data_IF_263667207754
#
_entry.id   IF_263667207754
#
_cell.length_a   1.000
_cell.length_b   1.000
_cell.length_c   1.000
_cell.angle_alpha   90.00
_cell.angle_beta   90.00
_cell.angle_gamma   90.00
#
_symmetry.space_group_name_H-M   'P 1'
#
loop_
_entity.id
_entity.type
_entity.pdbx_description
1 polymer ?
#
# COMPACT_ATOMS: atom_id res chain seq x y z
N UNK A 1 7.88 69.29 27.89
CA UNK A 1 9.28 68.54 28.95
C UNK A 1 9.15 67.02 29.44
N UNK A 2 9.88 66.52 29.45
CA UNK A 2 10.41 64.97 30.22
C UNK A 2 9.38 63.76 30.11
N UNK A 3 10.03 62.83 29.11
CA UNK A 3 10.11 61.68 29.59
C UNK A 3 10.55 61.07 30.11
N UNK A 4 10.17 59.97 30.67
CA UNK A 4 11.12 58.63 31.63
C UNK A 4 11.15 57.24 31.10
N UNK A 5 11.89 56.32 30.83
CA UNK A 5 11.59 54.93 30.59
C UNK A 5 11.49 53.99 31.14
N UNK A 6 10.72 52.96 30.67
CA UNK A 6 10.89 51.52 31.61
C UNK A 6 11.62 50.51 31.00
N UNK A 7 12.82 50.13 31.22
CA UNK A 7 13.96 49.23 30.68
C UNK A 7 13.43 47.62 30.82
N UNK A 8 13.77 46.71 29.83
CA UNK A 8 14.11 45.50 29.91
C UNK A 8 14.88 44.68 30.52
N UNK A 9 14.69 43.98 31.23
CA UNK A 9 15.41 42.90 31.57
C UNK A 9 14.79 41.07 32.33
N UNK A 10 15.38 40.05 31.71
CA UNK A 10 14.82 38.73 31.61
C UNK A 10 15.04 37.84 33.17
N UNK A 11 14.35 37.06 33.46
CA UNK A 11 14.72 35.61 33.94
C UNK A 11 14.74 34.47 33.34
N UNK A 12 15.89 33.91 33.42
CA UNK A 12 16.16 32.65 34.02
C UNK A 12 16.11 31.37 33.22
N UNK A 13 16.82 30.83 32.72
CA UNK A 13 17.52 29.78 32.21
C UNK A 13 16.66 28.74 33.64
N UNK A 14 15.90 27.45 33.08
CA UNK A 14 16.00 26.53 33.59
C UNK A 14 16.40 25.38 32.73
N UNK A 15 17.05 25.06 33.36
CA UNK A 15 17.80 23.42 33.97
C UNK A 15 17.23 22.16 32.76
N UNK A 16 18.52 21.72 32.66
CA UNK A 16 18.87 20.23 31.93
C UNK A 16 17.45 19.01 32.51
N UNK A 17 17.56 18.29 31.98
CA UNK A 17 16.61 16.96 32.32
C UNK A 17 17.34 16.02 31.18
N UNK A 18 17.93 14.96 31.44
CA UNK A 18 18.24 13.65 30.88
C UNK A 18 17.06 12.64 30.45
N UNK A 19 17.22 12.00 29.81
CA UNK A 19 16.44 11.33 28.55
C UNK A 19 15.14 10.30 29.38
N UNK A 20 13.99 10.34 29.23
CA UNK A 20 13.18 8.77 29.53
C UNK A 20 12.70 8.90 28.54
N UNK A 21 12.65 7.25 28.27
CA UNK A 21 11.89 6.52 26.85
C UNK A 21 10.72 6.67 26.71
N UNK A 22 10.57 5.87 25.77
CA UNK A 22 8.91 4.90 25.21
C UNK A 22 7.84 6.18 25.38
N UNK A 23 7.50 7.00 24.49
CA UNK A 23 6.12 6.73 23.93
C UNK A 23 5.93 7.61 22.74
N UNK A 24 6.53 7.44 21.59
CA UNK A 24 5.67 7.59 20.48
C UNK A 24 3.92 7.50 20.45
N UNK A 25 3.21 8.43 20.52
CA UNK A 25 2.29 8.19 20.74
C UNK A 25 1.65 7.09 19.33
N UNK A 26 1.59 5.91 19.60
CA UNK A 26 0.96 5.30 18.50
C UNK A 26 -0.20 5.42 17.91
N UNK A 27 -0.34 6.69 17.19
CA UNK A 27 -1.60 6.85 15.89
C UNK A 27 -2.15 5.30 15.49
N UNK A 28 -3.19 4.86 15.76
CA UNK A 28 -3.73 3.75 15.20
C UNK A 28 -3.57 3.92 13.88
N UNK A 29 -1.78 3.43 13.07
CA UNK A 29 -1.98 3.08 11.76
C UNK A 29 -3.35 2.73 11.14
N UNK A 30 -4.47 2.80 10.98
CA UNK A 30 -5.64 2.04 10.41
C UNK A 30 -4.67 1.85 9.29
N UNK A 31 -4.86 0.59 9.14
CA UNK A 31 -4.32 0.20 7.49
C UNK A 31 -5.80 1.01 6.39
N UNK A 32 -5.15 1.40 5.85
CA UNK A 32 -6.62 1.43 4.54
C UNK A 32 -7.63 0.22 4.20
N UNK A 33 -8.41 0.54 4.20
CA UNK A 33 -9.09 -0.63 4.01
C UNK A 33 -8.94 -1.64 2.81
N UNK A 34 -8.65 -2.48 2.68
CA UNK A 34 -8.52 -3.11 1.33
C UNK A 34 -9.51 -3.28 0.39
N UNK A 35 -9.59 -2.54 -0.34
CA UNK A 35 -10.78 -2.06 -1.53
C UNK A 35 -11.02 -3.29 -1.93
N UNK A 36 -12.30 -3.84 -2.10
CA UNK A 36 -13.26 -5.53 -2.33
C UNK A 36 -13.60 -5.05 -3.97
N UNK A 37 -12.88 -5.57 -4.75
CA UNK A 37 -13.31 -5.99 -5.96
C UNK A 37 -14.44 -6.60 -6.31
N UNK A 38 -15.69 -5.99 -6.76
CA UNK A 38 -16.53 -6.90 -7.36
C UNK A 38 -16.19 -8.51 -7.78
N UNK A 39 -17.38 -9.10 -7.14
CA UNK A 39 -17.36 -10.84 -7.83
C UNK A 39 -17.51 -10.44 -9.28
N UNK A 40 -17.32 -11.62 -10.02
CA UNK A 40 -16.93 -11.90 -11.78
C UNK A 40 -18.39 -12.13 -11.74
N UNK A 41 -19.09 -12.14 -11.43
CA UNK A 41 -21.10 -12.45 -11.32
C UNK A 41 -21.45 -11.00 -11.51
N UNK A 42 -21.28 -10.25 -11.05
CA UNK A 42 -21.89 -8.65 -10.99
C UNK A 42 -21.56 -8.48 -12.70
N UNK A 43 -21.07 -8.91 -13.67
CA UNK A 43 -20.42 -8.90 -14.65
C UNK A 43 -21.57 -9.95 -15.58
N UNK A 44 -21.87 -10.46 -15.36
CA UNK A 44 -22.47 -11.78 -16.18
C UNK A 44 -23.98 -11.66 -16.35
N UNK A 45 -23.73 -10.69 -17.33
CA UNK A 45 -25.20 -10.13 -18.08
C UNK A 45 -25.47 -11.00 -19.20
N UNK A 46 -24.48 -11.80 -19.38
CA UNK A 46 -24.51 -12.85 -21.07
C UNK A 46 -25.84 -13.98 -20.82
N UNK A 47 -26.35 -14.39 -19.57
CA UNK A 47 -26.76 -15.78 -19.74
C UNK A 47 -28.37 -15.45 -20.15
N UNK A 48 -28.73 -14.03 -18.95
CA UNK A 48 -29.92 -13.38 -18.95
C UNK A 48 -30.20 -12.46 -20.53
N UNK A 49 -29.55 -12.21 -20.96
CA UNK A 49 -29.57 -11.41 -22.34
C UNK A 49 -30.08 -12.61 -23.08
N UNK A 50 -29.11 -13.51 -23.17
CA UNK A 50 -29.44 -14.97 -24.15
C UNK A 50 -30.75 -15.76 -24.00
N UNK A 51 -31.16 -15.76 -23.14
CA UNK A 51 -32.65 -15.89 -22.42
C UNK A 51 -33.69 -15.06 -23.02
N UNK A 52 -33.50 -13.86 -22.60
CA UNK A 52 -34.14 -13.10 -23.23
C UNK A 52 -34.51 -12.85 -24.57
N UNK A 53 -33.52 -12.92 -25.24
CA UNK A 53 -33.52 -13.08 -26.54
C UNK A 53 -33.94 -14.51 -27.24
N UNK A 54 -33.56 -14.89 -26.97
CA UNK A 54 -34.09 -16.86 -27.29
C UNK A 54 -36.22 -16.78 -26.92
N UNK A 55 -36.09 -16.40 -26.28
CA UNK A 55 -37.59 -16.10 -26.24
C UNK A 55 -38.54 -14.85 -26.63
N UNK A 56 -37.74 -14.19 -27.40
CA UNK A 56 -38.14 -12.71 -28.38
C UNK A 56 -38.01 -13.20 -29.55
N UNK A 57 -37.19 -14.79 -29.89
CA UNK A 57 -37.32 -15.20 -30.89
C UNK A 57 -38.35 -16.59 -31.35
N UNK A 58 -38.43 -17.04 -30.49
CA UNK A 58 -39.72 -17.84 -30.08
C UNK A 58 -40.79 -17.19 -30.31
N UNK A 59 -40.85 -16.37 -30.21
CA UNK A 59 -42.57 -15.57 -30.42
C UNK A 59 -43.43 -15.72 -31.44
N UNK A 60 -44.13 -16.51 -31.76
CA UNK A 60 -45.29 -16.99 -32.81
C UNK A 60 -46.30 -15.88 -33.05
N UNK A 61 -46.07 -15.25 -34.19
CA UNK A 61 -46.62 -14.03 -34.49
C UNK A 61 -48.60 -14.57 -34.90
N UNK A 62 -49.08 -14.71 -34.05
CA UNK A 62 -50.55 -15.30 -33.67
C UNK A 62 -51.34 -14.20 -32.96
N UNK A 63 -52.36 -13.85 -33.66
CA UNK A 63 -53.18 -13.39 -33.47
C UNK A 63 -53.41 -13.34 -31.76
N UNK A 64 -54.46 -11.74 -31.20
CA UNK A 64 -54.56 -11.71 -29.97
C UNK A 64 -55.43 -12.51 -29.17
N UNK A 65 -55.20 -13.96 -28.46
CA UNK A 65 -56.25 -14.42 -27.56
C UNK A 65 -56.10 -14.28 -26.52
N UNK A 66 -57.46 -13.79 -26.12
CA UNK A 66 -57.63 -13.06 -24.59
C UNK A 66 -57.06 -12.59 -23.51
N UNK A 67 -56.87 -11.80 -23.35
CA UNK A 67 -56.17 -11.34 -21.97
C UNK A 67 -55.55 -12.00 -21.05
N UNK A 68 -54.28 -12.13 -21.01
CA UNK A 68 -53.26 -13.05 -20.00
C UNK A 68 -53.45 -12.06 -18.96
N UNK A 69 -53.61 -12.83 -17.72
CA UNK A 69 -53.87 -12.89 -16.11
C UNK A 69 -52.21 -13.30 -15.67
N UNK A 70 -52.25 -11.64 -14.78
CA UNK A 70 -50.57 -11.77 -14.52
C UNK A 70 -49.48 -12.67 -13.96
N UNK A 71 -50.81 -13.84 -13.66
CA UNK A 71 -50.19 -15.14 -13.31
C UNK A 71 -49.39 -15.71 -14.10
N UNK A 72 -49.72 -15.93 -15.34
CA UNK A 72 -49.23 -16.79 -16.88
C UNK A 72 -48.10 -16.66 -17.37
N UNK A 73 -47.22 -15.43 -17.14
CA UNK A 73 -46.34 -15.16 -17.65
C UNK A 73 -45.12 -15.97 -16.91
N UNK A 74 -44.89 -17.55 -17.60
CA UNK A 74 -44.16 -18.46 -17.19
C UNK A 74 -42.48 -17.78 -17.53
N UNK A 75 -41.65 -18.34 -17.10
CA UNK A 75 -40.55 -17.44 -17.31
C UNK A 75 -39.59 -18.19 -18.46
N UNK A 76 -40.47 -19.55 -18.89
CA UNK A 76 -39.90 -19.82 -20.62
C UNK A 76 -40.13 -20.24 -21.17
N UNK A 77 -41.80 -19.20 -21.59
CA UNK A 77 -42.15 -18.90 -22.70
C UNK A 77 -42.35 -18.30 -23.19
N UNK A 78 -42.75 -18.56 -24.99
CA UNK A 78 -42.29 -17.17 -25.62
C UNK A 78 -43.28 -15.63 -25.37
N UNK A 79 -42.00 -14.22 -25.39
CA UNK A 79 -42.58 -13.15 -24.50
C UNK A 79 -43.19 -12.40 -26.14
N UNK A 80 -44.28 -12.07 -25.43
CA UNK A 80 -45.03 -10.78 -26.14
C UNK A 80 -43.77 -9.68 -25.89
N UNK A 81 -44.04 -9.00 -27.38
CA UNK A 81 -43.29 -7.84 -27.44
C UNK A 81 -43.91 -6.62 -26.47
N UNK A 82 -44.90 -6.82 -25.74
CA UNK A 82 -45.52 -5.43 -24.76
C UNK A 82 -44.56 -5.73 -23.79
N UNK A 83 -44.40 -7.09 -23.55
CA UNK A 83 -43.47 -7.50 -22.16
C UNK A 83 -42.13 -7.33 -22.17
N UNK A 84 -41.35 -6.91 -23.44
CA UNK A 84 -39.92 -7.23 -23.25
C UNK A 84 -39.50 -5.79 -22.38
N UNK A 85 -39.87 -4.74 -22.60
CA UNK A 85 -39.26 -3.66 -21.54
C UNK A 85 -39.25 -4.09 -20.22
N UNK A 86 -40.58 -5.20 -19.53
CA UNK A 86 -40.54 -5.63 -18.41
C UNK A 86 -39.67 -6.82 -18.07
N UNK A 87 -39.28 -7.40 -18.98
CA UNK A 87 -38.21 -8.82 -18.95
C UNK A 87 -37.41 -8.21 -19.28
N UNK A 88 -36.98 -7.59 -19.62
CA UNK A 88 -35.52 -6.58 -20.24
C UNK A 88 -34.90 -6.06 -18.24
N UNK A 89 -35.91 -5.39 -17.53
CA UNK A 89 -35.46 -4.72 -16.21
C UNK A 89 -34.46 -5.21 -15.38
N UNK A 90 -34.45 -6.39 -15.53
CA UNK A 90 -33.46 -7.16 -14.21
C UNK A 90 -32.24 -7.26 -15.10
N UNK A 91 -31.47 -7.05 -16.71
CA UNK A 91 -30.77 -7.03 -17.33
C UNK A 91 -29.93 -4.82 -16.59
N UNK A 92 -31.28 -4.52 -17.38
CA UNK A 92 -30.77 -3.06 -17.04
C UNK A 92 -30.16 -2.82 -15.65
N UNK A 93 -30.81 -3.72 -14.55
CA UNK A 93 -30.31 -3.03 -13.32
C UNK A 93 -29.40 -4.01 -13.07
N UNK A 94 -28.68 -5.35 -13.53
CA UNK A 94 -27.32 -6.06 -13.20
C UNK A 94 -26.43 -4.67 -14.07
N UNK A 95 -26.91 -4.26 -15.01
CA UNK A 95 -26.08 -3.47 -15.94
C UNK A 95 -25.63 -2.45 -15.34
N UNK A 96 -26.53 -1.38 -14.43
CA UNK A 96 -26.39 -0.29 -13.66
C UNK A 96 -25.50 -0.52 -12.57
N UNK A 97 -25.98 -2.19 -11.75
CA UNK A 97 -25.02 -2.70 -10.24
C UNK A 97 -23.87 -2.52 -11.20
N UNK A 98 -23.79 -3.35 -12.31
CA UNK A 98 -22.05 -3.58 -12.42
C UNK A 98 -21.32 -2.06 -12.74
N UNK A 99 -22.07 -1.24 -13.67
CA UNK A 99 -21.57 0.44 -13.57
C UNK A 99 -20.98 0.72 -12.40
N UNK A 100 -21.96 1.09 -11.30
CA UNK A 100 -21.91 1.51 -10.10
C UNK A 100 -20.80 0.81 -9.25
N UNK A 101 -20.51 -0.99 -9.74
CA UNK A 101 -19.53 -1.59 -8.79
C UNK A 101 -17.69 -0.68 -9.47
N UNK A 102 -18.52 -0.56 -10.61
CA UNK A 102 -17.27 -0.18 -11.37
C UNK A 102 -16.17 1.34 -10.93
N UNK A 103 -17.40 2.36 -10.77
CA UNK A 103 -17.32 3.49 -10.55
C UNK A 103 -16.87 3.55 -9.13
N UNK A 104 -17.12 2.37 -8.35
CA UNK A 104 -16.76 2.79 -6.72
C UNK A 104 -15.33 2.14 -6.57
N UNK A 105 -15.11 1.35 -7.63
CA UNK A 105 -13.37 1.14 -7.15
C UNK A 105 -12.53 2.03 -6.90
N UNK A 106 -11.85 2.59 -5.85
CA UNK A 106 -10.48 3.25 -5.95
C UNK A 106 -10.05 3.86 -6.68
N UNK A 107 -9.29 4.82 -7.14
CA UNK A 107 -7.88 5.23 -8.17
C UNK A 107 -8.67 4.68 -9.50
N UNK A 108 -10.05 4.91 -9.46
CA UNK A 108 -10.08 4.32 -10.78
C UNK A 108 -10.50 5.34 -12.06
N UNK A 109 -10.33 6.54 -11.29
CA UNK A 109 -10.35 8.03 -12.37
C UNK A 109 -8.56 8.56 -12.10
N UNK A 110 -7.81 7.57 -11.90
CA UNK A 110 -6.27 7.14 -12.03
C UNK A 110 -5.51 6.83 -13.05
N UNK A 111 -4.77 7.10 -13.81
CA UNK A 111 -4.08 6.44 -14.75
C UNK A 111 -2.91 5.65 -14.26
N UNK A 112 -2.72 4.85 -15.12
CA UNK A 112 -1.26 3.75 -14.92
C UNK A 112 -0.27 4.04 -14.70
N UNK A 113 0.20 5.27 -14.99
CA UNK A 113 1.20 6.05 -15.35
C UNK A 113 1.40 6.78 -14.38
N UNK A 114 0.65 7.63 -13.63
CA UNK A 114 0.40 8.46 -12.65
C UNK A 114 0.92 7.15 -11.57
N UNK A 115 0.43 6.39 -11.54
CA UNK A 115 0.52 4.85 -10.37
C UNK A 115 2.17 4.47 -10.29
N UNK A 116 2.45 4.26 -11.20
CA UNK A 116 3.93 4.14 -11.71
C UNK A 116 4.91 4.93 -11.28
N UNK A 117 4.71 6.49 -11.95
CA UNK A 117 5.68 7.38 -11.19
C UNK A 117 5.55 7.30 -9.95
N UNK A 118 4.20 7.43 -9.11
CA UNK A 118 4.26 7.12 -7.49
C UNK A 118 4.63 6.14 -7.04
N UNK A 119 5.31 5.07 -7.31
CA UNK A 119 5.79 3.78 -7.01
C UNK A 119 7.26 3.99 -7.12
N UNK A 120 7.46 4.73 -8.28
CA UNK A 120 9.18 5.17 -8.17
C UNK A 120 9.47 5.78 -7.31
N UNK A 121 9.13 7.23 -6.85
CA UNK A 121 9.07 8.12 -5.90
C UNK A 121 8.95 7.66 -4.51
N UNK A 122 7.86 6.65 -4.31
CA UNK A 122 7.93 5.57 -2.93
C UNK A 122 9.10 4.28 -3.27
N UNK A 123 9.65 3.86 -3.96
CA UNK A 123 10.43 2.78 -3.83
C UNK A 123 11.81 3.73 -3.36
N UNK A 124 12.39 4.48 -4.48
CA UNK A 124 13.34 5.70 -4.32
C UNK A 124 13.31 6.05 -2.89
N UNK A 125 12.28 6.52 -2.12
CA UNK A 125 11.98 7.23 -0.73
C UNK A 125 12.49 5.80 0.68
N UNK A 126 12.12 4.70 0.22
CA UNK A 126 12.12 3.61 1.01
C UNK A 126 13.54 2.93 0.94
N UNK A 127 14.05 3.13 -0.36
CA UNK A 127 15.95 2.99 -0.49
C UNK A 127 16.62 3.79 0.27
N UNK A 128 16.37 5.26 0.25
CA UNK A 128 16.81 6.35 0.93
C UNK A 128 16.53 6.13 2.60
N UNK A 129 15.77 5.54 3.53
CA UNK A 129 14.72 5.36 4.79
C UNK A 129 15.55 3.63 5.13
N UNK A 130 15.93 3.13 4.06
CA UNK A 130 16.43 1.87 4.54
C UNK A 130 18.36 1.67 4.72
N UNK A 131 18.90 3.26 3.99
CA UNK A 131 20.21 3.39 4.09
C UNK A 131 20.49 4.30 5.33
N UNK A 132 19.81 5.33 5.45
CA UNK A 132 19.39 5.64 6.99
C UNK A 132 19.33 4.60 7.85
N UNK A 133 18.60 3.91 8.08
CA UNK A 133 18.40 3.01 9.28
C UNK A 133 19.50 2.19 9.36
N UNK A 134 20.41 1.77 7.84
CA UNK A 134 21.31 0.93 8.11
C UNK A 134 22.57 1.56 8.70
N UNK A 135 22.58 3.16 8.60
CA UNK A 135 23.72 3.90 9.11
C UNK A 135 23.82 4.05 10.45
N UNK A 136 22.44 4.53 10.79
CA UNK A 136 21.73 4.43 12.49
C UNK A 136 22.30 3.08 13.12
N UNK A 137 22.18 1.52 12.83
CA UNK A 137 21.97 0.62 12.65
C UNK A 137 23.94 0.22 13.14
N UNK A 138 24.45 1.07 11.94
CA UNK A 138 26.01 0.03 12.38
C UNK A 138 26.68 0.69 13.40
N UNK A 139 27.30 -0.12 14.07
CA UNK A 139 27.83 -0.55 15.49
C UNK A 139 28.80 0.21 15.17
N UNK A 140 28.71 1.30 16.63
CA UNK A 140 30.14 2.25 16.55
C UNK A 140 31.68 1.06 16.07
N UNK A 141 31.85 1.74 15.32
CA UNK A 141 33.74 0.51 15.27
C UNK A 141 34.43 0.55 16.20
N UNK A 142 34.44 -0.13 17.04
CA UNK A 142 35.10 -0.37 18.10
C UNK A 142 37.08 0.05 17.74
N UNK A 143 37.28 1.16 18.62
CA UNK A 143 38.88 1.43 17.20
C UNK A 143 39.88 0.63 18.05
N UNK A 144 39.68 -0.40 18.41
CA UNK A 144 41.08 -1.11 18.77
C UNK A 144 40.69 -2.56 18.03
N UNK A 145 42.51 -2.92 17.50
CA UNK A 145 43.32 -3.98 17.43
C UNK A 145 43.42 -4.06 15.65
N UNK A 146 44.70 -3.36 15.06
CA UNK A 146 44.93 -3.52 13.92
C UNK A 146 46.50 -2.53 13.70
N UNK A 147 47.21 -2.86 15.34
CA UNK A 147 48.73 -2.54 14.94
C UNK A 147 49.66 -2.47 16.39
N UNK A 148 49.47 -4.07 16.28
CA UNK A 148 50.51 -4.61 17.21
C UNK A 148 51.39 -5.98 16.76
N UNK A 149 51.25 -5.77 15.19
CA UNK A 149 51.76 -7.23 14.29
C UNK A 149 53.18 -6.52 13.94
N UNK A 150 53.75 -5.63 14.43
CA UNK A 150 55.24 -5.78 14.38
C UNK A 150 56.56 -5.68 15.48
N UNK A 151 56.51 -6.15 16.46
CA UNK A 151 57.20 -6.86 17.67
C UNK A 151 57.54 -7.44 17.99
N UNK A 152 56.65 -8.86 17.84
CA UNK A 152 56.58 -9.65 18.58
C UNK A 152 57.88 -11.06 17.91
N UNK A 153 58.51 -10.85 17.59
CA UNK A 153 59.63 -11.42 16.47
C UNK A 153 60.86 -11.49 17.13
N UNK A 154 61.68 -10.63 18.12
CA UNK A 154 63.21 -10.63 18.19
C UNK A 154 63.28 -10.07 19.82
N UNK A 155 62.65 -11.02 20.69
CA UNK A 155 63.13 -11.46 21.92
C UNK A 155 63.84 -12.36 22.13
N UNK A 156 63.60 -13.20 21.19
CA UNK A 156 64.69 -14.72 21.28
C UNK A 156 66.15 -14.29 20.47
N UNK A 157 66.13 -13.85 19.83
CA UNK A 157 66.82 -13.66 18.74
C UNK A 157 68.13 -12.79 19.81
N UNK A 158 67.71 -11.15 19.94
CA UNK A 158 68.85 -10.74 21.33
C UNK A 158 69.75 -11.43 22.13
N UNK A 159 69.00 -12.27 22.85
CA UNK A 159 69.76 -13.33 23.54
C UNK A 159 70.77 -14.14 22.98
N UNK A 160 70.57 -15.12 22.13
CA UNK A 160 71.17 -15.99 21.23
C UNK A 160 72.71 -15.18 20.73
N UNK A 161 72.54 -14.03 20.30
CA UNK A 161 73.42 -13.10 19.81
C UNK A 161 74.72 -12.24 21.17
N UNK A 162 74.22 -12.42 22.19
CA UNK A 162 74.53 -12.04 23.46
C UNK A 162 75.72 -13.05 23.89
N UNK A 163 75.11 -14.39 23.58
CA UNK A 163 76.03 -15.75 24.60
C UNK A 163 77.18 -15.39 23.29
N UNK A 164 77.11 -15.68 21.98
CA UNK A 164 77.90 -15.93 21.07
C UNK A 164 78.68 -14.81 21.24
N UNK A 165 79.10 -13.67 21.36
CA UNK A 165 80.22 -12.64 21.76
C UNK A 165 80.54 -12.84 23.38
N UNK A 166 80.50 -13.39 23.94
CA UNK A 166 80.80 -13.16 25.51
C UNK A 166 82.16 -14.53 25.35
N UNK A 167 82.65 -15.24 24.16
CA UNK A 167 83.81 -15.93 24.45
C UNK A 167 84.67 -16.15 23.48
N UNK A 168 85.58 -15.02 23.75
CA UNK A 168 87.36 -14.73 23.45
C UNK A 168 87.57 -13.78 24.64
N UNK A 169 88.91 -14.77 25.05
CA UNK A 169 89.65 -13.85 26.01
C UNK A 169 90.46 -13.03 25.63
#
# INVERSE_FOLDING_TARGET
MSSAPTPHAPPSARASQPPTGAATPALPFAAPPIPSIPPPSTFDVLPDLHKLLKRLLETPSQPPAATPTPSQLSADGPLEIQHVATAANDIRLKIQKARRAVMALPDVDRTCEDQEEEIEDLEARITSLKTFLKELGRPAADPEDGDQSFMSGDCMDALDFALAQGAEW
#
